data_IF_198744654391
#
_entry.id   IF_198744654391
#
_cell.length_a   1.000
_cell.length_b   1.000
_cell.length_c   1.000
_cell.angle_alpha   90.00
_cell.angle_beta   90.00
_cell.angle_gamma   90.00
#
_symmetry.space_group_name_H-M   'P 1'
#
loop_
_entity.id
_entity.type
_entity.pdbx_description
1 polymer ?
#
# COMPACT_ATOMS: atom_id res chain seq x y z
N UNK A 1 -14.23 -5.53 -18.72
CA UNK A 1 -13.23 -5.48 -19.84
C UNK A 1 -13.67 -4.53 -20.38
N UNK A 2 -12.94 -3.09 -20.69
CA UNK A 2 -13.35 -2.11 -21.21
C UNK A 2 -13.15 -2.94 -23.23
N UNK A 3 -13.60 -2.01 -23.73
CA UNK A 3 -13.88 -1.33 -25.36
C UNK A 3 -12.39 -1.73 -25.76
N UNK A 4 -11.00 -1.05 -25.13
CA UNK A 4 -10.32 -1.15 -25.71
C UNK A 4 -9.39 -2.61 -25.39
N UNK A 5 -9.72 -3.49 -24.42
CA UNK A 5 -8.99 -4.97 -24.12
C UNK A 5 -9.05 -5.55 -25.48
N UNK A 6 -10.44 -5.50 -26.23
CA UNK A 6 -10.56 -6.44 -26.69
C UNK A 6 -10.43 -6.16 -28.79
N UNK A 7 -9.45 -4.90 -28.78
CA UNK A 7 -9.21 -5.10 -30.49
C UNK A 7 -7.31 -5.14 -30.33
N UNK A 8 -6.60 -5.30 -28.89
CA UNK A 8 -5.39 -5.44 -28.84
C UNK A 8 -4.63 -6.76 -29.06
N UNK A 9 -3.72 -6.87 -30.08
CA UNK A 9 -3.29 -8.14 -30.30
C UNK A 9 -2.33 -8.31 -29.53
N UNK A 10 -1.48 -9.65 -29.27
CA UNK A 10 -0.40 -9.92 -28.52
C UNK A 10 0.47 -8.92 -28.26
N UNK A 11 1.03 -8.21 -28.91
CA UNK A 11 2.10 -7.45 -29.38
C UNK A 11 2.01 -6.11 -28.14
N UNK A 12 0.20 -5.84 -28.18
CA UNK A 12 -0.38 -4.49 -27.89
C UNK A 12 -0.64 -4.97 -26.02
N UNK A 13 -0.44 -6.11 -25.86
CA UNK A 13 -1.24 -7.07 -24.56
C UNK A 13 0.49 -6.70 -23.77
N UNK A 14 1.27 -7.19 -24.70
CA UNK A 14 2.72 -7.17 -24.17
C UNK A 14 3.03 -5.66 -23.35
N UNK A 15 2.65 -5.02 -24.09
CA UNK A 15 3.21 -3.54 -24.68
C UNK A 15 2.09 -3.19 -23.05
N UNK A 16 1.07 -2.99 -22.73
CA UNK A 16 0.06 -2.80 -21.96
C UNK A 16 0.35 -3.37 -20.47
N UNK A 17 0.77 -4.78 -20.23
CA UNK A 17 1.86 -5.52 -19.69
C UNK A 17 3.22 -4.30 -18.53
N UNK A 18 3.65 -4.39 -19.87
CA UNK A 18 5.15 -3.87 -19.49
C UNK A 18 4.96 -2.61 -19.14
N UNK A 19 3.68 -1.14 -19.81
CA UNK A 19 3.99 0.00 -19.36
C UNK A 19 2.95 0.04 -17.65
N UNK A 20 2.02 -0.85 -17.40
CA UNK A 20 1.27 -0.98 -16.18
C UNK A 20 2.42 -1.19 -15.38
N UNK A 21 2.94 -2.44 -15.28
CA UNK A 21 4.07 -2.67 -14.56
C UNK A 21 5.26 -1.63 -13.84
N UNK A 22 5.59 -0.86 -14.97
CA UNK A 22 6.49 0.20 -14.82
C UNK A 22 5.71 1.44 -13.73
N UNK A 23 4.80 1.67 -14.32
CA UNK A 23 3.70 2.67 -13.38
C UNK A 23 3.61 2.69 -12.08
N UNK A 24 3.13 1.11 -12.00
CA UNK A 24 2.68 0.27 -10.27
C UNK A 24 4.01 0.43 -9.86
N UNK A 25 5.17 -0.18 -10.69
CA UNK A 25 6.44 -0.12 -10.01
C UNK A 25 7.14 1.34 -9.09
N UNK A 26 6.71 2.27 -10.18
CA UNK A 26 6.66 3.63 -9.77
C UNK A 26 5.90 4.00 -7.92
N UNK A 27 4.72 3.66 -8.72
CA UNK A 27 3.63 3.89 -7.47
C UNK A 27 3.95 3.20 -5.96
N UNK A 28 4.54 2.19 -6.56
CA UNK A 28 4.56 1.41 -4.96
C UNK A 28 6.21 2.01 -4.34
N UNK A 29 6.78 2.46 -5.06
CA UNK A 29 8.00 3.34 -4.72
C UNK A 29 7.93 4.72 -3.88
N UNK A 30 6.98 5.36 -3.90
CA UNK A 30 6.37 6.20 -3.49
C UNK A 30 5.07 5.54 -2.53
N UNK A 31 5.24 4.56 -2.23
CA UNK A 31 4.08 3.77 -1.33
C UNK A 31 2.62 3.44 -1.18
N UNK A 32 2.57 3.77 -2.47
CA UNK A 32 0.95 3.34 -3.54
C UNK A 32 0.97 2.17 -3.88
N UNK A 33 0.10 1.35 -3.72
CA UNK A 33 -0.07 0.42 -4.69
C UNK A 33 -1.45 0.50 -5.39
N UNK A 34 -1.03 0.26 -6.67
CA UNK A 34 -2.31 0.36 -7.58
C UNK A 34 -2.41 -0.90 -8.47
N UNK A 35 -2.90 -0.89 -8.54
CA UNK A 35 -4.26 -2.38 -9.44
C UNK A 35 -3.77 -2.59 -10.66
N UNK A 36 -3.71 -3.04 -11.67
CA UNK A 36 -3.24 -3.25 -13.67
C UNK A 36 -4.50 -3.03 -13.95
N UNK A 37 -5.56 -3.25 -13.52
CA UNK A 37 -6.94 -2.75 -14.29
C UNK A 37 -6.81 -1.80 -14.13
N UNK A 38 -6.41 -0.71 -12.87
CA UNK A 38 -6.86 0.42 -12.74
C UNK A 38 -6.13 1.54 -13.73
N UNK A 39 -4.38 1.03 -13.64
CA UNK A 39 -3.67 1.95 -14.27
C UNK A 39 -3.96 1.39 -16.08
N UNK A 40 -4.56 0.24 -16.47
CA UNK A 40 -4.80 0.00 -18.21
C UNK A 40 -5.77 1.61 -18.65
N UNK A 41 -6.87 2.01 -17.57
CA UNK A 41 -7.35 3.11 -18.23
C UNK A 41 -6.85 4.02 -18.06
N UNK A 42 -5.32 4.88 -17.49
CA UNK A 42 -4.70 6.22 -17.89
C UNK A 42 -4.39 6.10 -19.41
N UNK A 43 -4.53 7.20 -19.45
CA UNK A 43 -4.66 8.22 -21.32
C UNK A 43 -3.06 8.16 -21.40
N UNK A 44 -1.70 7.72 -21.06
CA UNK A 44 -0.56 7.80 -21.23
C UNK A 44 -0.37 6.42 -21.58
N UNK A 45 -1.11 5.81 -20.39
CA UNK A 45 -0.39 4.05 -20.85
C UNK A 45 -1.41 3.29 -22.05
N UNK A 46 -2.59 3.84 -22.36
CA UNK A 46 -3.17 3.51 -23.60
C UNK A 46 -2.34 4.30 -24.96
N UNK A 47 -1.81 5.45 -24.80
CA UNK A 47 -0.98 5.92 -26.06
C UNK A 47 -0.20 5.34 -26.08
N UNK A 48 0.94 5.20 -24.91
CA UNK A 48 2.02 4.37 -24.90
C UNK A 48 1.69 2.46 -25.67
N UNK A 49 0.66 2.16 -25.25
CA UNK A 49 0.46 0.74 -26.09
C UNK A 49 0.23 0.74 -27.42
N UNK A 50 -0.10 1.99 -28.25
CA UNK A 50 -1.11 1.97 -29.44
C UNK A 50 0.17 2.31 -30.32
N UNK A 51 0.79 3.73 -29.74
CA UNK A 51 1.36 4.52 -30.91
C UNK A 51 3.04 3.84 -30.98
N UNK A 52 3.53 2.67 -30.48
CA UNK A 52 5.03 2.47 -30.74
C UNK A 52 6.03 3.34 -29.78
N UNK A 53 5.81 4.64 -29.36
CA UNK A 53 6.44 5.83 -28.53
C UNK A 53 6.64 5.03 -26.88
N UNK A 54 7.95 5.53 -26.46
CA UNK A 54 8.40 5.05 -25.41
C UNK A 54 7.35 6.03 -24.44
N UNK A 55 6.97 4.97 -23.41
CA UNK A 55 6.16 5.80 -21.96
C UNK A 55 6.67 6.52 -21.16
N UNK A 56 5.84 7.87 -21.35
CA UNK A 56 6.66 9.33 -20.47
C UNK A 56 6.28 8.39 -19.26
N UNK A 57 7.11 8.09 -18.12
CA UNK A 57 6.88 7.95 -17.12
C UNK A 57 6.40 8.74 -15.86
N UNK A 58 6.76 10.22 -16.06
CA UNK A 58 6.56 11.08 -15.44
C UNK A 58 4.98 11.74 -15.73
N UNK A 59 4.44 11.46 -17.17
CA UNK A 59 3.36 12.07 -17.23
C UNK A 59 1.96 11.18 -16.65
N UNK A 60 2.39 9.53 -16.74
CA UNK A 60 1.99 8.68 -17.03
C UNK A 60 1.72 8.70 -15.03
N UNK A 61 2.97 9.21 -14.37
CA UNK A 61 2.51 9.40 -12.62
C UNK A 61 2.00 10.85 -12.17
N UNK A 62 1.88 11.33 -13.07
CA UNK A 62 1.26 12.44 -13.06
C UNK A 62 0.22 12.31 -13.53
N UNK A 63 -0.59 11.69 -13.97
CA UNK A 63 -1.77 11.11 -14.36
C UNK A 63 -2.66 10.00 -13.52
N UNK A 64 -1.57 9.49 -12.87
CA UNK A 64 -2.02 8.39 -11.52
C UNK A 64 -2.44 9.50 -9.90
N UNK A 65 -1.48 10.41 -9.99
CA UNK A 65 -1.39 11.12 -8.63
C UNK A 65 -2.42 11.97 -9.04
N UNK A 66 -3.04 12.47 -10.25
CA UNK A 66 -4.63 13.39 -10.18
C UNK A 66 -5.35 12.37 -10.05
N UNK A 67 -5.50 10.98 -10.81
CA UNK A 67 -6.71 10.30 -10.42
C UNK A 67 -7.29 9.96 -8.51
N UNK A 68 -5.80 9.14 -8.25
CA UNK A 68 -5.58 8.25 -7.27
C UNK A 68 -4.86 9.63 -5.58
N UNK A 69 -5.39 10.66 -5.79
CA UNK A 69 -4.70 11.95 -4.97
C UNK A 69 -5.12 11.47 -3.95
N UNK A 70 -5.71 10.99 -2.91
CA UNK A 70 -5.86 10.31 -1.56
C UNK A 70 -4.97 9.53 -1.36
N UNK A 71 -5.01 8.10 -2.33
CA UNK A 71 -4.18 7.23 -1.72
C UNK A 71 -2.35 7.88 -1.68
N UNK A 72 -2.44 9.07 -2.49
CA UNK A 72 -0.86 9.03 -2.75
C UNK A 72 -0.94 10.30 -1.55
N UNK A 73 -1.47 11.45 -1.21
CA UNK A 73 -1.68 11.99 0.02
C UNK A 73 -1.51 10.75 1.16
N UNK A 74 -2.09 9.77 1.50
CA UNK A 74 -2.01 8.88 2.44
C UNK A 74 -0.63 8.36 2.43
N UNK A 75 -0.17 8.14 1.69
CA UNK A 75 1.45 7.32 1.51
C UNK A 75 2.41 8.11 1.86
N UNK A 76 2.27 9.48 1.06
CA UNK A 76 2.95 10.32 1.60
C UNK A 76 3.34 10.76 3.09
N UNK A 77 2.02 11.13 3.80
CA UNK A 77 2.18 10.74 5.23
C UNK A 77 2.48 9.86 5.89
N UNK A 78 2.09 9.03 5.67
CA UNK A 78 3.05 7.66 6.23
C UNK A 78 4.42 7.54 5.97
N UNK A 79 5.03 7.93 4.49
CA UNK A 79 6.13 7.79 4.42
C UNK A 79 7.26 8.82 5.24
N UNK A 80 6.27 10.22 6.10
CA UNK A 80 6.99 11.10 6.19
C UNK A 80 6.52 10.85 7.69
N UNK A 81 5.91 10.03 8.26
CA UNK A 81 6.12 9.67 9.58
C UNK A 81 7.05 8.07 9.85
N UNK A 82 6.79 7.20 8.93
CA UNK A 82 7.91 5.74 8.82
C UNK A 82 9.16 6.96 8.93
N UNK A 83 9.86 8.19 7.79
CA UNK A 83 10.85 8.43 8.27
C UNK A 83 11.58 9.51 9.65
N UNK A 84 10.68 9.34 10.35
CA UNK A 84 10.45 9.99 11.64
C UNK A 84 10.98 11.68 11.32
N UNK A 85 10.04 11.83 10.08
CA UNK A 85 10.63 13.32 9.94
C UNK A 85 9.89 14.37 11.24
N UNK A 86 10.71 15.22 11.54
CA UNK A 86 10.19 15.69 13.05
C UNK A 86 9.36 17.12 12.41
N UNK A 87 9.51 17.47 11.21
CA UNK A 87 8.52 18.45 10.69
C UNK A 87 6.81 18.14 10.62
N UNK A 88 6.80 16.55 9.77
CA UNK A 88 5.35 15.95 9.72
C UNK A 88 4.95 15.91 11.23
N UNK A 89 5.71 15.38 12.19
CA UNK A 89 5.13 15.07 13.53
C UNK A 89 4.54 15.83 14.11
N UNK A 90 5.31 17.02 13.95
CA UNK A 90 5.14 18.70 14.81
C UNK A 90 3.78 18.64 14.07
N UNK A 91 3.48 18.64 12.54
CA UNK A 91 2.50 19.25 12.23
C UNK A 91 1.46 18.52 12.41
N UNK A 92 1.46 17.15 12.69
CA UNK A 92 0.32 15.84 13.13
C UNK A 92 -0.63 16.54 14.83
N UNK A 93 1.10 16.79 16.05
CA UNK A 93 0.89 16.87 16.78
C UNK A 93 0.30 18.24 17.25
N UNK A 94 0.09 19.57 16.58
CA UNK A 94 -0.34 20.63 16.41
C UNK A 94 -1.60 20.57 16.28
N UNK A 95 -2.15 19.64 15.46
CA UNK A 95 -3.62 19.13 14.91
C UNK A 95 -4.63 19.14 16.44
N UNK A 96 -5.59 19.69 16.73
CA UNK A 96 -7.05 19.15 17.45
C UNK A 96 -7.20 18.06 18.03
N UNK A 97 -6.91 17.68 19.26
CA UNK A 97 -7.45 16.14 19.69
C UNK A 97 -8.17 15.04 18.61
N UNK A 98 -9.56 15.19 18.17
CA UNK A 98 -10.17 14.92 16.61
C UNK A 98 -9.50 14.71 15.87
N UNK A 99 -8.94 15.85 15.21
CA UNK A 99 -8.54 15.72 13.72
C UNK A 99 -7.08 14.53 14.40
N UNK A 100 -6.20 14.89 15.33
CA UNK A 100 -5.45 13.98 15.38
C UNK A 100 -5.56 12.37 15.71
N UNK A 101 -6.83 12.07 16.28
CA UNK A 101 -7.40 10.79 16.11
C UNK A 101 -7.82 10.06 15.04
N UNK A 102 -8.39 10.80 13.86
CA UNK A 102 -9.18 10.57 13.02
C UNK A 102 -7.30 10.50 12.19
N UNK A 103 -6.53 10.82 12.04
CA UNK A 103 -5.34 10.37 10.70
C UNK A 103 -4.96 9.40 12.15
N UNK A 104 -4.68 9.07 13.17
CA UNK A 104 -4.51 7.61 13.71
C UNK A 104 -5.28 6.53 12.86
N UNK A 105 -6.37 6.70 13.02
CA UNK A 105 -7.37 5.91 12.87
C UNK A 105 -6.94 5.42 11.48
N UNK A 106 -6.67 6.34 10.00
CA UNK A 106 -6.86 6.44 8.93
C UNK A 106 -5.62 5.93 8.55
N UNK A 107 -4.24 6.13 9.29
CA UNK A 107 -3.19 5.08 8.97
C UNK A 107 -3.48 3.80 9.63
N UNK A 108 -4.05 3.66 10.72
CA UNK A 108 -4.28 2.19 11.38
C UNK A 108 -4.89 1.36 10.19
N UNK A 109 -5.83 1.86 9.43
CA UNK A 109 -6.81 1.33 8.31
C UNK A 109 -5.82 1.13 6.85
N UNK A 110 -5.31 2.04 6.97
CA UNK A 110 -4.47 2.30 5.63
C UNK A 110 -2.92 1.10 6.15
N UNK A 111 -2.30 0.38 7.42
CA UNK A 111 -1.63 0.02 7.25
C UNK A 111 -1.83 -1.67 7.00
N UNK A 112 -1.21 -2.13 5.69
CA UNK A 112 -1.83 -3.32 5.25
C UNK A 112 -2.06 -4.54 6.52
N UNK A 113 -2.78 -4.86 6.65
CA UNK A 113 -2.80 -6.21 7.30
C UNK A 113 -1.26 -6.99 7.36
N UNK A 114 -0.76 -7.05 8.55
CA UNK A 114 0.70 -7.76 8.39
C UNK A 114 -0.54 -8.84 8.75
N UNK A 115 -0.16 -10.09 7.59
CA UNK A 115 -0.88 -11.51 7.66
C UNK A 115 0.58 -12.15 8.55
N UNK A 116 0.00 -12.56 9.86
CA UNK A 116 0.43 -12.46 10.99
C UNK A 116 0.54 -13.97 10.45
N UNK A 117 1.60 -14.37 9.76
CA UNK A 117 1.89 -16.11 9.72
C UNK A 117 1.46 -17.00 10.29
N UNK A 118 0.16 -17.54 10.20
CA UNK A 118 -0.24 -18.56 10.97
C UNK A 118 0.87 -19.63 11.87
N UNK A 119 1.69 -19.56 12.71
CA UNK A 119 2.35 -20.53 13.73
C UNK A 119 2.31 -21.78 12.61
N UNK A 120 3.48 -22.48 12.98
CA UNK A 120 3.53 -23.43 12.95
C UNK A 120 2.92 -24.58 14.40
N UNK A 121 2.47 -25.59 13.98
CA UNK A 121 1.47 -26.24 15.13
C UNK A 121 2.90 -26.14 16.13
N UNK A 122 4.54 -26.54 15.96
CA UNK A 122 5.17 -26.92 16.71
C UNK A 122 5.63 -25.69 17.69
N UNK A 123 5.40 -24.24 16.92
CA UNK A 123 5.75 -22.89 17.28
C UNK A 123 5.07 -22.39 17.99
N UNK A 124 3.56 -22.90 17.75
CA UNK A 124 2.40 -22.11 18.63
C UNK A 124 2.20 -23.01 19.80
N UNK A 125 2.69 -24.59 20.10
CA UNK A 125 2.60 -25.20 21.46
C UNK A 125 3.54 -24.47 22.14
N UNK A 126 4.40 -24.28 21.27
CA UNK A 126 5.64 -23.38 22.39
C UNK A 126 5.32 -21.87 23.00
N UNK A 127 4.84 -21.42 22.35
CA UNK A 127 4.41 -20.09 22.86
C UNK A 127 3.33 -20.05 23.90
N UNK A 128 1.75 -21.33 23.61
CA UNK A 128 1.21 -21.63 24.43
C UNK A 128 1.76 -22.42 25.61
N UNK A 129 2.97 -22.74 25.53
CA UNK A 129 3.75 -23.04 27.12
C UNK A 129 4.39 -22.11 27.59
N UNK A 130 4.89 -20.92 26.76
CA UNK A 130 5.48 -19.95 27.45
C UNK A 130 4.51 -18.86 28.14
N UNK A 131 3.32 -18.66 27.41
CA UNK A 131 1.95 -18.09 27.62
C UNK A 131 2.02 -18.71 29.08
N UNK A 132 1.67 -20.05 29.25
CA UNK A 132 0.97 -20.39 30.72
C UNK A 132 1.65 -20.22 32.04
N UNK A 133 3.33 -19.68 31.60
CA UNK A 133 3.99 -19.63 32.73
C UNK A 133 4.01 -17.94 33.36
N UNK A 134 3.05 -17.40 32.45
CA UNK A 134 2.96 -15.82 32.62
C UNK A 134 1.68 -15.96 34.29
N UNK A 135 1.93 -15.30 34.94
CA UNK A 135 1.47 -15.33 36.09
C UNK A 135 0.16 -14.32 35.85
N UNK A 136 0.33 -12.81 36.04
CA UNK A 136 -0.21 -11.91 35.37
C UNK A 136 -1.25 -12.53 34.37
N UNK A 137 -2.99 -12.12 34.55
CA UNK A 137 -3.99 -12.39 33.23
C UNK A 137 -3.36 -11.28 32.20
N UNK A 138 -2.91 -9.74 32.64
CA UNK A 138 -3.29 -8.93 32.11
C UNK A 138 -1.89 -9.09 30.56
N UNK A 139 -0.21 -9.75 31.49
CA UNK A 139 0.13 -9.86 30.94
C UNK A 139 0.52 -11.43 29.89
N UNK A 140 -0.12 -12.36 30.14
CA UNK A 140 -0.96 -13.50 29.23
C UNK A 140 -1.64 -13.25 28.22
N UNK A 141 -2.45 -12.39 28.26
CA UNK A 141 -3.30 -11.81 26.87
C UNK A 141 -2.16 -10.58 26.26
N UNK A 142 -0.93 -9.68 26.60
CA UNK A 142 -0.36 -8.91 25.81
C UNK A 142 0.53 -10.07 24.95
N UNK A 143 1.09 -11.24 25.65
CA UNK A 143 1.77 -11.85 25.28
C UNK A 143 1.14 -12.86 23.87
N UNK A 144 0.08 -13.49 24.53
CA UNK A 144 -0.97 -14.04 23.18
C UNK A 144 -0.96 -13.58 22.15
N UNK A 145 -1.43 -11.99 22.44
CA UNK A 145 -1.77 -11.30 21.04
C UNK A 145 0.30 -10.93 20.33
N UNK A 146 0.56 -10.54 21.32
CA UNK A 146 1.96 -10.77 20.27
C UNK A 146 2.69 -11.90 19.65
N UNK A 147 2.17 -13.08 20.26
CA UNK A 147 2.72 -14.24 19.55
C UNK A 147 1.60 -14.74 18.40
N UNK A 148 0.07 -13.94 18.29
CA UNK A 148 -0.49 -13.97 17.25
C UNK A 148 -1.34 -15.54 17.67
N UNK A 149 -1.91 -15.56 18.85
CA UNK A 149 -2.62 -16.71 19.43
C UNK A 149 -4.18 -15.66 19.80
#
# INVERSE_FOLDING_TARGET
MSDFDSILTARDRARLDAATDAVASRAKAAGVTLDKETLSVLPSIRLATLTENSLNLDTAMAEARAEFAEAFRSADVRMALDAKDKDALDAINSLPPSERMNVGRRLDALRPAEAKKPLSPEDAAAAILMIRKIKSPAAKIAAARAAGL
#
